data_IF_303522622977
#
_entry.id   IF_303522622977
#
_cell.length_a   1.000
_cell.length_b   1.000
_cell.length_c   1.000
_cell.angle_alpha   90.00
_cell.angle_beta   90.00
_cell.angle_gamma   90.00
#
_symmetry.space_group_name_H-M   'P 1'
#
loop_
_entity.id
_entity.type
_entity.pdbx_description
1 polymer ?
#
# COMPACT_ATOMS: atom_id res chain seq x y z
N UNK A 1 -9.22 24.97 -3.26
CA UNK A 1 -8.23 24.70 -2.93
C UNK A 1 -8.59 23.24 -2.54
N UNK A 2 -8.02 22.42 -2.72
CA UNK A 2 -8.47 20.99 -1.96
C UNK A 2 -8.07 20.69 -0.46
N UNK A 3 -9.01 20.41 0.61
CA UNK A 3 -8.84 20.80 1.80
C UNK A 3 -8.03 19.26 2.60
N UNK A 4 -8.25 18.04 1.66
CA UNK A 4 -7.58 16.91 1.81
C UNK A 4 -6.26 17.31 1.83
N UNK A 5 -5.70 17.86 0.80
CA UNK A 5 -4.61 18.20 0.32
C UNK A 5 -3.21 18.91 1.40
N UNK A 6 -4.25 20.29 1.65
CA UNK A 6 -3.73 20.84 2.90
C UNK A 6 -3.73 20.23 3.85
N UNK A 7 -4.53 19.56 4.29
CA UNK A 7 -4.19 18.99 5.15
C UNK A 7 -3.53 17.91 5.49
N UNK A 8 -3.38 17.47 4.39
CA UNK A 8 -1.87 16.12 4.39
C UNK A 8 -0.27 16.86 4.49
N UNK A 9 -0.64 18.47 4.15
CA UNK A 9 1.03 19.00 4.44
C UNK A 9 1.28 19.29 5.25
N UNK A 10 -0.17 19.54 6.39
CA UNK A 10 -0.21 20.32 7.68
C UNK A 10 0.19 19.02 8.69
N UNK A 11 0.47 18.08 8.08
CA UNK A 11 -0.04 16.87 9.60
C UNK A 11 1.32 15.66 8.99
N UNK A 12 1.37 15.57 7.73
CA UNK A 12 2.32 14.43 6.97
C UNK A 12 3.26 15.13 6.27
N UNK A 13 4.63 14.01 6.34
CA UNK A 13 5.38 14.00 5.22
C UNK A 13 6.32 12.71 5.06
N UNK A 14 5.98 12.55 3.43
CA UNK A 14 6.51 11.40 2.98
C UNK A 14 8.01 11.61 2.67
N UNK A 15 8.83 10.19 3.61
CA UNK A 15 10.68 10.51 3.30
C UNK A 15 11.00 9.30 2.43
N UNK A 16 11.60 9.60 1.42
CA UNK A 16 12.21 8.37 0.98
C UNK A 16 13.29 7.93 1.81
N UNK A 17 13.51 6.88 2.23
CA UNK A 17 14.45 6.53 3.26
C UNK A 17 16.03 5.59 1.97
N UNK A 18 16.69 6.53 1.65
CA UNK A 18 17.99 6.16 0.68
C UNK A 18 19.24 6.17 1.31
N UNK A 19 19.31 7.15 2.83
CA UNK A 19 20.33 6.89 3.25
C UNK A 19 20.34 6.03 4.32
N UNK A 20 21.84 5.34 4.63
CA UNK A 20 21.73 4.14 5.99
C UNK A 20 20.96 4.76 7.31
N UNK A 21 21.06 5.74 7.04
CA UNK A 21 20.20 6.51 8.87
C UNK A 21 18.63 6.54 8.58
N UNK A 22 18.16 6.97 7.45
CA UNK A 22 16.82 6.51 7.13
C UNK A 22 16.31 4.78 6.68
N UNK A 23 17.02 4.10 6.25
CA UNK A 23 16.76 2.54 5.77
C UNK A 23 16.72 2.12 7.47
N UNK A 24 17.39 2.44 8.65
CA UNK A 24 18.05 2.07 10.20
C UNK A 24 16.61 2.19 10.63
N UNK A 25 16.16 3.51 10.13
CA UNK A 25 14.58 4.39 11.14
C UNK A 25 13.59 2.89 10.58
N UNK A 26 13.61 2.80 9.29
CA UNK A 26 12.30 2.20 8.62
C UNK A 26 12.46 0.59 9.27
N UNK A 27 13.90 0.12 9.22
CA UNK A 27 13.68 -1.33 9.95
C UNK A 27 13.79 -1.68 11.23
N UNK A 28 13.58 -0.44 12.27
CA UNK A 28 13.52 -0.17 13.49
C UNK A 28 11.94 -0.36 13.45
N UNK A 29 11.37 0.49 12.73
CA UNK A 29 9.60 0.72 12.71
C UNK A 29 8.89 -0.31 12.54
N UNK A 30 9.83 -1.30 11.53
CA UNK A 30 9.17 -2.58 11.72
C UNK A 30 9.77 -3.45 12.51
N UNK A 31 10.11 -3.50 13.17
CA UNK A 31 11.09 -4.52 14.22
C UNK A 31 9.87 -3.82 15.28
N UNK A 32 10.11 -2.84 15.91
CA UNK A 32 8.66 -2.05 16.64
C UNK A 32 7.55 -2.41 16.80
N UNK A 33 7.00 -2.30 15.23
CA UNK A 33 5.20 -3.51 14.75
C UNK A 33 5.30 -4.33 15.02
N UNK A 34 6.37 -5.82 14.44
CA UNK A 34 5.48 -6.89 13.96
C UNK A 34 6.68 -7.52 15.53
N UNK A 35 7.58 -7.65 16.02
CA UNK A 35 8.66 -7.87 17.05
C UNK A 35 8.02 -7.70 18.53
N UNK A 36 7.67 -6.47 18.84
CA UNK A 36 7.24 -5.86 20.06
C UNK A 36 6.04 -5.78 20.34
N UNK A 37 4.89 -5.10 19.27
CA UNK A 37 3.69 -4.62 19.43
C UNK A 37 3.02 -5.64 19.51
N UNK A 38 2.69 -6.04 18.01
CA UNK A 38 2.05 -7.31 17.57
C UNK A 38 2.57 -8.96 18.26
N UNK A 39 4.19 -9.27 18.52
CA UNK A 39 4.46 -10.78 18.43
C UNK A 39 3.76 -11.59 17.65
N UNK A 40 4.31 -11.06 16.23
CA UNK A 40 3.95 -11.32 15.27
C UNK A 40 4.41 -13.31 15.06
N UNK A 41 4.11 -14.23 14.87
CA UNK A 41 4.71 -15.27 15.10
C UNK A 41 5.70 -15.55 13.79
N UNK A 42 6.76 -16.32 14.37
CA UNK A 42 8.08 -15.78 13.53
C UNK A 42 8.84 -14.19 13.25
N UNK A 43 8.01 -13.74 13.92
CA UNK A 43 9.22 -12.11 14.29
C UNK A 43 9.17 -12.16 15.92
N UNK A 44 9.85 -12.93 16.56
CA UNK A 44 10.21 -13.38 17.52
C UNK A 44 11.51 -12.23 18.23
N UNK A 45 11.52 -11.19 19.14
CA UNK A 45 12.41 -9.61 19.35
C UNK A 45 13.50 -10.82 19.86
N UNK A 46 13.72 -11.58 20.06
CA UNK A 46 14.98 -12.67 20.87
C UNK A 46 16.05 -12.82 19.09
N UNK A 47 15.30 -13.32 17.72
CA UNK A 47 15.77 -13.00 16.45
C UNK A 47 16.34 -12.10 15.93
N UNK A 48 16.33 -10.27 16.56
CA UNK A 48 16.87 -9.56 16.43
C UNK A 48 17.54 -8.70 16.98
N UNK A 49 19.22 -8.81 17.47
CA UNK A 49 19.69 -8.46 18.57
C UNK A 49 20.03 -7.36 18.36
N UNK A 50 19.96 -6.73 17.25
CA UNK A 50 19.58 -4.84 16.52
C UNK A 50 18.84 -4.72 16.80
N UNK A 51 17.36 -4.99 16.58
CA UNK A 51 16.53 -3.82 16.62
C UNK A 51 16.39 -3.66 15.32
N UNK A 52 16.20 -4.48 14.80
CA UNK A 52 15.95 -4.13 12.92
C UNK A 52 15.38 -5.48 12.45
N UNK A 53 14.23 -4.89 12.20
CA UNK A 53 13.79 -6.60 11.13
C UNK A 53 13.68 -6.12 9.39
N UNK A 54 14.44 -6.49 9.11
CA UNK A 54 15.17 -6.73 7.78
C UNK A 54 15.06 -8.22 7.44
N UNK A 55 14.99 -8.40 5.88
CA UNK A 55 15.06 -9.72 5.10
C UNK A 55 15.92 -9.81 3.72
N UNK A 56 15.60 -10.88 2.99
CA UNK A 56 16.55 -10.79 2.01
C UNK A 56 15.92 -9.92 0.07
N UNK A 57 14.53 -9.57 1.03
CA UNK A 57 14.39 -8.41 -0.28
C UNK A 57 14.37 -6.95 -0.30
N UNK A 58 14.85 -6.41 1.03
CA UNK A 58 15.79 -5.24 1.14
C UNK A 58 16.68 -4.29 0.59
N UNK A 59 17.61 -5.20 -0.13
CA UNK A 59 18.37 -4.98 -0.67
C UNK A 59 18.30 -3.82 -2.26
N UNK A 60 17.38 -4.98 -2.89
CA UNK A 60 16.40 -4.36 -4.27
C UNK A 60 14.88 -3.77 -3.85
N UNK A 61 15.05 -2.85 -2.79
CA UNK A 61 13.65 -2.58 -2.36
C UNK A 61 13.94 -0.71 -2.24
N UNK A 62 12.71 -0.29 -2.69
CA UNK A 62 12.68 1.13 -2.32
C UNK A 62 12.03 1.27 -1.20
N UNK A 63 12.09 2.32 0.18
CA UNK A 63 11.36 2.19 1.33
C UNK A 63 11.24 3.86 1.31
N UNK A 64 9.54 4.09 2.01
CA UNK A 64 9.40 4.94 2.96
C UNK A 64 9.71 5.46 3.96
N UNK A 65 9.50 6.22 4.96
CA UNK A 65 8.87 7.08 5.93
C UNK A 65 7.97 7.87 5.83
N UNK A 66 6.74 8.02 6.71
CA UNK A 66 6.06 8.50 7.13
C UNK A 66 6.48 9.65 8.47
N UNK A 67 6.50 10.97 8.28
CA UNK A 67 6.78 11.36 9.61
C UNK A 67 5.69 12.50 9.76
N UNK A 68 5.28 12.10 11.14
CA UNK A 68 3.87 13.06 11.32
C UNK A 68 4.53 15.02 12.08
N UNK A 69 4.71 15.71 11.53
CA UNK A 69 5.02 17.18 11.36
C UNK A 69 4.92 17.59 12.94
N UNK A 70 3.91 17.47 12.94
CA UNK A 70 3.23 17.95 14.60
C UNK A 70 4.47 16.99 15.66
N UNK A 71 4.47 16.18 15.76
CA UNK A 71 5.50 15.63 16.57
C UNK A 71 7.31 15.28 16.28
N UNK A 72 7.14 15.52 15.50
CA UNK A 72 8.75 15.14 14.23
C UNK A 72 8.96 13.78 14.23
N UNK A 73 8.11 12.98 14.78
CA UNK A 73 8.16 11.67 14.68
C UNK A 73 7.74 11.02 13.60
N UNK A 74 8.97 9.30 13.10
CA UNK A 74 8.21 8.50 12.22
C UNK A 74 7.11 7.80 12.95
N UNK A 75 5.92 7.60 12.21
CA UNK A 75 4.65 7.27 12.65
C UNK A 75 4.34 5.90 11.45
N UNK A 76 5.00 5.86 10.82
CA UNK A 76 4.84 4.73 9.75
C UNK A 76 5.98 4.63 8.06
N UNK A 77 5.69 3.22 7.75
CA UNK A 77 6.31 2.90 6.77
C UNK A 77 5.46 1.86 5.93
N UNK A 78 6.61 2.17 4.23
CA UNK A 78 6.28 0.73 3.58
C UNK A 78 7.14 0.84 2.80
N UNK A 79 7.53 -0.65 2.26
CA UNK A 79 8.36 -1.20 1.21
C UNK A 79 7.96 -1.73 -0.63
N UNK A 80 8.51 -0.99 -1.33
CA UNK A 80 7.87 -1.41 -2.41
C UNK A 80 9.45 -2.11 -3.05
N UNK A 81 9.15 -3.86 -3.49
CA UNK A 81 9.98 -4.82 -3.78
C UNK A 81 10.19 -4.24 -5.37
N UNK A 82 10.93 -4.14 -6.06
CA UNK A 82 11.28 -3.54 -7.21
C UNK A 82 11.90 -5.67 -7.98
N UNK A 83 12.21 -5.64 -9.08
CA UNK A 83 12.20 -6.74 -10.07
C UNK A 83 13.92 -6.63 -9.87
N UNK A 84 14.01 -8.15 -9.49
CA UNK A 84 15.80 -8.54 -9.20
C UNK A 84 16.15 -7.97 -10.04
N UNK A 85 17.54 -7.05 -10.29
CA UNK A 85 17.97 -6.80 -11.80
C UNK A 85 18.92 -7.66 -12.34
N UNK A 86 19.58 -8.34 -11.59
CA UNK A 86 20.60 -9.81 -12.32
C UNK A 86 19.74 -11.07 -12.22
N UNK A 87 18.26 -11.03 -12.04
CA UNK A 87 17.12 -12.05 -12.43
C UNK A 87 15.75 -11.12 -12.42
N UNK A 88 15.51 -11.08 -14.07
CA UNK A 88 14.27 -10.39 -13.73
C UNK A 88 12.76 -11.36 -13.79
N UNK A 89 13.62 -12.17 -13.92
CA UNK A 89 12.16 -13.59 -13.88
C UNK A 89 12.31 -13.63 -12.73
N UNK A 90 12.77 -13.59 -11.15
CA UNK A 90 12.82 -13.68 -10.23
C UNK A 90 11.26 -14.07 -9.41
N UNK A 91 10.87 -14.77 -8.85
CA UNK A 91 9.47 -14.32 -8.25
C UNK A 91 9.66 -13.62 -6.95
N UNK A 92 8.58 -13.10 -6.89
CA UNK A 92 8.41 -12.27 -5.95
C UNK A 92 7.56 -13.00 -4.14
N UNK A 93 8.22 -12.56 -3.06
CA UNK A 93 7.06 -13.13 -2.55
C UNK A 93 5.66 -13.32 -2.35
N UNK A 94 4.89 -12.94 -2.85
CA UNK A 94 3.43 -13.21 -3.11
C UNK A 94 3.62 -14.25 -4.09
N UNK A 95 4.36 -14.67 -4.79
CA UNK A 95 3.76 -15.50 -5.88
C UNK A 95 5.01 -16.96 -5.64
N UNK A 96 5.44 -16.53 -4.62
CA UNK A 96 6.28 -17.43 -4.00
C UNK A 96 5.72 -18.66 -3.08
N UNK A 97 4.33 -17.69 -2.17
CA UNK A 97 3.77 -17.76 -0.85
C UNK A 97 2.53 -17.88 -0.84
N UNK A 98 2.12 -17.66 -2.29
CA UNK A 98 0.40 -18.16 -2.61
C UNK A 98 0.48 -18.51 -3.82
N UNK A 99 -0.80 -18.85 -3.90
CA UNK A 99 -1.75 -19.77 -5.58
C UNK A 99 -1.98 -18.31 -5.89
N UNK A 100 -1.97 -18.11 -7.39
CA UNK A 100 -2.84 -17.78 -8.51
C UNK A 100 -4.21 -18.57 -9.34
N UNK A 101 -5.27 -17.77 -9.43
CA UNK A 101 -6.05 -18.19 -10.18
C UNK A 101 -6.10 -17.60 -11.50
N UNK A 102 -5.56 -18.29 -12.49
CA UNK A 102 -5.82 -18.22 -13.70
C UNK A 102 -6.76 -17.73 -14.36
N UNK A 103 -7.67 -17.76 -13.46
CA UNK A 103 -9.24 -17.19 -14.10
C UNK A 103 -8.93 -15.39 -13.72
N UNK A 104 -8.51 -15.31 -13.05
CA UNK A 104 -8.47 -13.97 -12.16
C UNK A 104 -7.31 -13.42 -12.94
N UNK A 105 -5.91 -13.84 -13.15
CA UNK A 105 -5.27 -13.10 -13.64
C UNK A 105 -4.04 -13.98 -14.43
N UNK A 106 -3.98 -13.41 -15.78
CA UNK A 106 -2.47 -13.82 -16.41
C UNK A 106 -1.46 -13.58 -16.72
N UNK A 107 -0.48 -13.94 -15.42
CA UNK A 107 0.67 -12.96 -15.34
C UNK A 107 1.68 -13.16 -16.55
N UNK A 108 1.54 -14.18 -17.71
CA UNK A 108 2.38 -13.61 -18.64
C UNK A 108 2.19 -12.06 -19.36
N UNK A 109 1.16 -11.68 -19.41
CA UNK A 109 0.99 -10.57 -19.90
C UNK A 109 1.11 -9.62 -19.15
N UNK A 110 1.18 -9.26 -17.90
CA UNK A 110 2.28 -8.51 -17.38
C UNK A 110 3.81 -8.37 -17.41
N UNK A 111 4.28 -7.02 -17.77
CA UNK A 111 5.61 -6.88 -17.86
C UNK A 111 6.42 -6.94 -16.72
N UNK A 112 7.41 -7.90 -16.65
CA UNK A 112 7.83 -8.41 -15.49
C UNK A 112 8.64 -6.83 -14.62
N UNK A 113 9.70 -6.40 -15.50
CA UNK A 113 10.20 -5.19 -15.69
C UNK A 113 9.69 -4.26 -14.84
N UNK A 114 8.00 -4.06 -15.04
CA UNK A 114 7.39 -3.06 -14.72
C UNK A 114 6.25 -3.16 -13.73
N UNK A 115 6.41 -4.39 -12.98
CA UNK A 115 5.89 -5.20 -11.54
C UNK A 115 6.54 -5.24 -10.59
N UNK A 116 6.30 -4.62 -9.47
CA UNK A 116 6.40 -4.11 -8.12
C UNK A 116 5.66 -5.29 -7.34
N UNK A 117 6.34 -5.37 -5.54
CA UNK A 117 5.60 -5.77 -4.80
C UNK A 117 5.29 -4.66 -3.78
N UNK A 118 4.33 -4.53 -3.14
CA UNK A 118 4.20 -3.74 -2.05
C UNK A 118 4.17 -4.40 -0.33
N UNK A 119 5.06 -4.35 0.23
CA UNK A 119 4.86 -5.23 1.45
C UNK A 119 5.10 -4.23 2.60
N UNK A 120 5.12 -4.79 3.99
CA UNK A 120 5.89 -3.65 5.36
C UNK A 120 4.93 -2.77 5.27
N UNK A 121 3.54 -2.41 5.04
CA UNK A 121 2.57 -1.35 5.56
C UNK A 121 2.44 -1.15 6.46
N UNK A 122 3.20 -0.02 7.66
CA UNK A 122 2.81 -0.37 8.71
C UNK A 122 2.76 1.31 9.39
N UNK A 123 1.84 1.02 10.31
CA UNK A 123 1.52 2.54 10.84
C UNK A 123 1.38 1.77 12.43
N UNK A 124 2.29 2.56 13.21
CA UNK A 124 2.43 2.46 14.63
C UNK A 124 1.14 2.73 15.20
N UNK A 125 0.99 2.17 15.93
CA UNK A 125 -0.65 1.57 16.82
C UNK A 125 -0.90 2.91 17.47
N UNK A 126 -0.69 3.61 18.08
CA UNK A 126 -0.91 5.12 18.74
C UNK A 126 -1.72 5.86 17.81
N UNK A 127 -1.33 5.76 16.51
CA UNK A 127 -1.91 6.52 15.42
C UNK A 127 -3.19 6.33 15.05
N UNK A 128 -3.05 4.55 14.80
CA UNK A 128 -4.41 3.22 14.71
C UNK A 128 -5.28 3.85 15.31
N UNK A 129 -5.01 4.07 16.62
CA UNK A 129 -6.47 4.08 18.23
C UNK A 129 -6.83 5.29 18.58
N UNK A 130 -6.89 6.41 17.20
CA UNK A 130 -8.31 6.87 17.78
C UNK A 130 -9.69 6.63 17.77
N UNK A 131 -10.50 6.75 18.64
CA UNK A 131 -11.48 6.04 19.58
C UNK A 131 -12.65 6.17 18.22
N UNK A 132 -11.93 6.39 16.98
CA UNK A 132 -13.09 6.11 15.71
C UNK A 132 -12.00 5.95 14.45
N UNK A 133 -11.35 5.16 14.46
CA UNK A 133 -10.24 4.88 13.42
C UNK A 133 -10.84 3.14 12.66
N UNK A 134 -10.61 3.71 11.22
CA UNK A 134 -10.78 2.10 10.58
C UNK A 134 -10.24 1.37 10.79
N UNK A 135 -8.75 1.32 11.18
CA UNK A 135 -7.66 0.49 11.70
C UNK A 135 -7.86 -0.19 12.68
N UNK A 136 -8.20 0.57 13.82
CA UNK A 136 -8.84 0.05 15.12
C UNK A 136 -9.94 -0.71 15.42
N UNK A 137 -11.34 -0.28 14.15
CA UNK A 137 -12.11 -1.16 13.81
C UNK A 137 -11.67 -2.45 13.31
N UNK A 138 -11.28 -2.23 12.12
CA UNK A 138 -11.02 -3.43 11.90
C UNK A 138 -9.92 -4.38 12.45
N UNK A 139 -9.05 -3.92 13.53
CA UNK A 139 -8.21 -5.09 14.41
C UNK A 139 -9.55 -5.82 15.71
N UNK A 140 -10.56 -5.03 15.84
CA UNK A 140 -11.81 -5.47 16.53
C UNK A 140 -12.72 -5.86 15.91
N UNK A 141 -12.59 -6.48 14.77
CA UNK A 141 -13.51 -7.02 14.07
C UNK A 141 -15.18 -5.83 13.95
N UNK A 142 -14.98 -4.79 13.95
CA UNK A 142 -15.88 -4.01 13.89
C UNK A 142 -16.42 -3.66 12.20
N UNK A 143 -17.59 -3.47 11.59
CA UNK A 143 -17.82 -2.77 10.43
C UNK A 143 -17.39 -1.39 10.50
N UNK A 144 -16.71 -1.13 8.64
CA UNK A 144 -15.67 -0.39 7.97
C UNK A 144 -16.75 0.28 6.93
N UNK A 145 -18.37 0.10 7.00
CA UNK A 145 -19.13 0.43 6.12
C UNK A 145 -19.94 1.58 6.36
N UNK A 146 -20.31 2.25 7.73
CA UNK A 146 -20.51 3.71 8.10
C UNK A 146 -19.34 4.63 7.52
N UNK A 147 -18.55 4.33 7.37
CA UNK A 147 -16.98 5.24 7.31
C UNK A 147 -17.10 6.10 5.94
N UNK A 148 -17.06 7.34 6.38
CA UNK A 148 -17.03 8.72 5.65
C UNK A 148 -15.63 9.30 5.56
N UNK A 149 -15.32 8.89 4.60
CA UNK A 149 -13.67 9.20 4.29
C UNK A 149 -13.29 10.74 4.55
N UNK A 150 -14.58 11.43 4.46
CA UNK A 150 -14.32 13.13 4.48
C UNK A 150 -15.09 13.64 6.07
N UNK A 151 -14.79 12.56 7.14
CA UNK A 151 -15.75 13.37 8.41
C UNK A 151 -14.30 14.08 9.01
N UNK A 152 -14.32 15.33 9.11
CA UNK A 152 -13.08 16.22 9.20
C UNK A 152 -12.08 15.70 10.61
N UNK A 153 -13.16 15.01 11.33
CA UNK A 153 -12.46 15.03 12.85
C UNK A 153 -11.22 13.63 12.45
N UNK A 154 -11.09 13.13 11.37
CA UNK A 154 -10.98 11.43 11.16
C UNK A 154 -9.58 11.90 9.86
N UNK A 155 -9.62 13.20 9.77
CA UNK A 155 -9.05 13.34 8.31
C UNK A 155 -7.49 14.34 8.89
N UNK A 156 -6.37 13.97 8.83
CA UNK A 156 -5.91 13.01 7.48
C UNK A 156 -5.35 11.94 7.46
N UNK A 157 -5.85 10.79 6.95
CA UNK A 157 -5.41 9.48 7.91
C UNK A 157 -4.13 8.82 6.78
N UNK A 158 -3.28 8.02 7.83
CA UNK A 158 -2.16 7.45 7.67
C UNK A 158 -1.77 6.72 6.21
N UNK A 159 -2.56 6.18 6.73
CA UNK A 159 -2.65 4.87 4.75
C UNK A 159 -2.80 5.78 3.85
N UNK A 160 -3.43 6.54 3.60
CA UNK A 160 -3.31 7.49 2.37
C UNK A 160 -2.24 8.39 2.22
N UNK A 161 -1.31 8.90 3.29
CA UNK A 161 -0.35 9.46 3.28
C UNK A 161 0.59 8.32 2.80
N UNK A 162 1.12 7.12 3.00
CA UNK A 162 1.67 6.01 2.67
C UNK A 162 1.10 5.75 1.54
N UNK A 163 0.00 5.58 0.79
CA UNK A 163 -0.03 5.75 -0.47
C UNK A 163 0.20 6.54 -1.27
N UNK A 164 0.43 7.59 -1.21
CA UNK A 164 1.21 8.79 -1.73
C UNK A 164 2.70 8.57 -1.76
N UNK A 165 3.41 8.25 -1.30
CA UNK A 165 4.84 7.73 -1.23
C UNK A 165 4.94 6.39 -2.16
N UNK A 166 3.87 5.45 -1.65
CA UNK A 166 4.34 4.17 -2.66
C UNK A 166 3.67 4.69 -4.15
N UNK A 167 2.84 5.25 -4.53
CA UNK A 167 3.01 5.75 -6.14
C UNK A 167 4.20 6.18 -6.42
N UNK A 168 4.42 7.49 -5.48
CA UNK A 168 5.50 8.39 -6.31
C UNK A 168 6.58 7.26 -6.10
N UNK A 169 6.85 6.35 -5.63
CA UNK A 169 8.04 5.50 -5.23
C UNK A 169 8.24 4.52 -6.90
N UNK A 170 7.04 4.51 -7.02
CA UNK A 170 6.31 3.39 -8.25
C UNK A 170 6.40 4.14 -9.33
N UNK A 171 6.17 5.36 -9.99
CA UNK A 171 6.39 6.37 -10.93
C UNK A 171 7.83 6.80 -10.84
N UNK A 172 8.74 6.78 -10.13
CA UNK A 172 10.18 7.07 -10.05
C UNK A 172 11.00 5.98 -10.51
N UNK A 173 10.36 4.41 -10.28
CA UNK A 173 10.93 3.51 -10.53
C UNK A 173 10.15 2.90 -12.01
N UNK A 174 9.64 3.26 -12.49
CA UNK A 174 8.77 2.25 -13.32
C UNK A 174 8.03 1.45 -13.43
N UNK A 175 7.61 1.59 -12.12
CA UNK A 175 6.69 -0.07 -11.70
C UNK A 175 5.05 0.47 -11.60
N UNK A 176 4.24 0.15 -12.66
CA UNK A 176 3.01 0.48 -13.55
C UNK A 176 2.06 -0.77 -12.76
N UNK A 177 2.69 -1.79 -12.10
CA UNK A 177 1.47 -2.82 -11.46
C UNK A 177 2.27 -3.48 -10.13
N UNK A 178 1.17 -3.93 -9.46
CA UNK A 178 2.09 -4.54 -8.07
C UNK A 178 1.35 -5.69 -7.37
N UNK A 179 1.90 -6.48 -7.13
CA UNK A 179 1.44 -7.51 -6.01
C UNK A 179 1.43 -7.01 -4.65
N UNK A 180 0.77 -8.06 -3.78
CA UNK A 180 0.78 -7.65 -2.61
C UNK A 180 -0.38 -8.89 -1.43
N UNK A 181 0.23 -9.30 -0.52
CA UNK A 181 -0.50 -9.95 0.61
C UNK A 181 -0.70 -9.36 1.88
N UNK A 182 -2.25 -9.56 1.77
CA UNK A 182 -2.48 -8.79 3.07
C UNK A 182 -4.02 -9.11 3.85
N UNK A 183 -4.09 -8.70 4.88
CA UNK A 183 -5.40 -9.07 5.00
C UNK A 183 -6.86 -8.75 4.35
N UNK A 184 -7.71 -9.38 4.23
CA UNK A 184 -9.01 -8.41 3.02
C UNK A 184 -9.67 -7.32 3.92
N UNK A 185 -9.46 -7.20 4.87
CA UNK A 185 -9.78 -6.03 5.60
C UNK A 185 -9.15 -4.72 5.73
N UNK A 186 -7.86 -5.26 5.59
CA UNK A 186 -6.80 -3.94 4.72
C UNK A 186 -7.41 -3.41 3.52
N UNK A 187 -7.75 -4.31 2.45
CA UNK A 187 -8.14 -4.14 1.68
C UNK A 187 -9.26 -3.59 1.28
N UNK A 188 -10.40 -3.61 2.05
CA UNK A 188 -11.97 -3.09 2.43
C UNK A 188 -11.21 -1.71 2.94
N UNK A 189 -10.63 -1.18 3.85
CA UNK A 189 -10.28 -0.04 3.99
C UNK A 189 -9.63 0.70 2.86
N UNK A 190 -8.56 0.19 2.30
CA UNK A 190 -7.83 1.01 0.57
C UNK A 190 -9.13 1.25 -0.16
N UNK A 191 -10.26 0.41 -0.05
CA UNK A 191 -11.29 0.70 -1.02
C UNK A 191 -12.02 1.72 -0.85
N UNK A 192 -12.48 2.20 0.65
CA UNK A 192 -13.10 3.92 0.91
C UNK A 192 -12.10 5.13 0.30
N UNK A 193 -10.98 4.78 -0.31
CA UNK A 193 -10.13 5.97 -0.73
C UNK A 193 -9.75 5.78 -1.96
N UNK A 194 -10.56 4.50 -2.75
CA UNK A 194 -10.35 4.28 -4.16
C UNK A 194 -9.25 3.58 -4.70
N UNK A 195 -8.17 3.13 -3.34
CA UNK A 195 -6.74 2.25 -3.69
C UNK A 195 -7.62 0.50 -3.42
N UNK A 196 -8.16 0.10 -3.43
CA UNK A 196 -8.58 -1.37 -3.55
C UNK A 196 -7.68 -1.76 -4.30
N UNK A 197 -7.34 -3.12 -4.11
CA UNK A 197 -6.61 -4.27 -5.04
C UNK A 197 -7.61 -5.12 -5.32
N UNK A 198 -7.27 -5.46 -6.81
CA UNK A 198 -8.31 -7.18 -7.09
C UNK A 198 -7.85 -8.20 -6.34
N UNK A 199 -8.37 -9.11 -5.70
CA UNK A 199 -8.31 -10.64 -5.57
C UNK A 199 -7.76 -11.32 -6.52
N UNK A 200 -6.81 -12.32 -6.44
CA UNK A 200 -6.42 -12.77 -7.89
C UNK A 200 -5.96 -14.24 -6.93
N UNK A 201 -6.08 -15.33 -6.31
CA UNK A 201 -6.03 -16.15 -5.94
C UNK A 201 -7.11 -16.45 -4.54
N UNK A 202 -6.84 -17.39 -3.92
CA UNK A 202 -7.63 -17.67 -2.53
C UNK A 202 -7.11 -17.27 -1.37
N UNK A 203 -7.60 -17.39 0.14
CA UNK A 203 -7.13 -16.78 0.80
C UNK A 203 -6.56 -17.88 1.69
N UNK A 204 -5.28 -17.42 2.36
CA UNK A 204 -4.21 -18.37 2.71
C UNK A 204 -4.02 -17.93 4.38
N UNK A 205 -3.78 -18.87 5.53
CA UNK A 205 -3.31 -19.10 6.13
C UNK A 205 -1.96 -18.65 6.74
N UNK A 206 -1.44 -17.41 6.74
CA UNK A 206 0.25 -17.04 6.53
C UNK A 206 0.07 -15.89 7.51
N UNK A 207 0.51 -15.81 8.86
CA UNK A 207 0.32 -14.95 9.74
C UNK A 207 -0.82 -14.32 9.90
N UNK A 208 -2.16 -14.78 10.02
CA UNK A 208 -3.26 -14.58 10.03
C UNK A 208 -4.59 -15.22 8.40
N UNK A 209 -5.44 -15.17 8.30
CA UNK A 209 -5.93 -15.06 6.68
C UNK A 209 -5.47 -13.74 6.12
N UNK A 210 -4.99 -14.12 5.09
CA UNK A 210 -4.64 -13.32 4.16
C UNK A 210 -4.33 -13.50 2.99
N UNK A 211 -4.69 -12.75 2.14
CA UNK A 211 -4.97 -12.83 -0.25
C UNK A 211 -4.10 -12.45 -0.70
N UNK A 212 -3.77 -13.27 -1.83
CA UNK A 212 -3.17 -12.26 -2.98
C UNK A 212 -3.43 -11.52 -3.79
N UNK A 213 -3.21 -10.15 -3.87
CA UNK A 213 -3.69 -9.05 -4.33
C UNK A 213 -3.24 -8.36 -5.32
N UNK A 214 -3.29 -7.93 -6.95
CA UNK A 214 -2.90 -7.31 -7.96
C UNK A 214 -3.60 -5.69 -8.50
N UNK A 215 -2.51 -5.21 -8.42
CA UNK A 215 -3.38 -3.79 -8.99
C UNK A 215 -2.58 -3.31 -10.83
N UNK A 216 -3.15 -2.64 -11.72
CA UNK A 216 -2.56 -2.39 -12.76
C UNK A 216 -3.03 -0.56 -12.22
N UNK A 217 -1.73 0.02 -12.48
CA UNK A 217 -1.95 1.40 -11.11
C UNK A 217 -2.49 2.60 -12.42
N UNK A 218 -2.19 2.45 -13.24
CA UNK A 218 -2.77 3.26 -14.58
C UNK A 218 -5.07 2.91 -14.55
N UNK A 219 -5.28 1.73 -14.47
CA UNK A 219 -6.75 1.88 -13.96
C UNK A 219 -6.52 2.25 -12.44
N UNK A 220 -6.42 2.20 -11.75
CA UNK A 220 -6.94 2.55 -10.04
C UNK A 220 -6.75 3.59 -10.05
N UNK A 221 -5.53 4.71 -11.06
CA UNK A 221 -5.60 6.33 -10.75
C UNK A 221 -6.35 6.65 -11.83
N UNK A 222 -7.36 5.61 -13.31
CA UNK A 222 -8.08 6.40 -13.80
C UNK A 222 -9.48 6.22 -12.59
N UNK A 223 -10.01 5.12 -12.15
CA UNK A 223 -10.66 5.10 -10.82
C UNK A 223 -10.84 5.77 -9.81
N UNK A 224 -9.56 6.24 -9.53
CA UNK A 224 -9.66 7.04 -8.65
C UNK A 224 -10.35 8.78 -8.78
N UNK A 225 -9.78 8.82 -10.26
CA UNK A 225 -10.00 10.10 -10.79
C UNK A 225 -11.45 10.30 -10.69
N UNK A 226 -12.29 9.27 -11.51
CA UNK A 226 -13.70 9.48 -11.37
C UNK A 226 -14.48 9.57 -10.45
N UNK A 227 -14.31 8.38 -9.34
CA UNK A 227 -15.21 8.05 -7.79
C UNK A 227 -14.53 8.75 -7.01
N UNK A 228 -13.01 9.40 -6.60
CA UNK A 228 -12.77 9.46 -5.74
C UNK A 228 -11.59 10.69 -5.31
N UNK A 229 -11.90 11.80 -6.63
CA UNK A 229 -11.03 12.80 -7.61
C UNK A 229 -10.41 13.89 -6.22
N UNK A 230 -10.90 13.31 -5.29
CA UNK A 230 -10.01 14.76 -3.99
C UNK A 230 -9.02 14.01 -3.12
N UNK A 231 -9.03 12.50 -3.66
CA UNK A 231 -7.49 11.64 -3.47
C UNK A 231 -6.59 11.31 -4.45
N UNK A 232 -7.26 11.25 -5.63
CA UNK A 232 -6.54 11.12 -6.56
C UNK A 232 -5.78 12.29 -6.82
N UNK A 233 -6.33 13.76 -6.44
CA UNK A 233 -5.21 14.49 -6.48
C UNK A 233 -4.36 15.26 -5.62
N UNK A 234 -4.58 14.38 -4.10
CA UNK A 234 -3.45 13.90 -3.45
C UNK A 234 -2.72 13.46 -3.99
N UNK A 235 -2.67 11.77 -4.79
CA UNK A 235 -1.77 10.68 -4.29
C UNK A 235 -0.88 10.86 -5.62
N UNK A 236 -1.85 11.78 -6.98
CA UNK A 236 -1.17 12.11 -8.05
C UNK A 236 -0.29 13.23 -8.07
N UNK A 237 -0.38 14.05 -7.11
CA UNK A 237 0.10 15.89 -6.85
C UNK A 237 -0.29 16.64 -8.33
N UNK A 238 -2.06 16.11 -8.11
CA UNK A 238 -2.81 16.98 -8.98
C UNK A 238 -2.47 16.48 -10.51
N UNK A 239 -2.14 15.06 -11.01
CA UNK A 239 -1.62 14.59 -11.78
C UNK A 239 -0.20 14.76 -12.65
N UNK A 240 0.74 15.44 -11.77
CA UNK A 240 2.16 15.57 -12.00
C UNK A 240 2.54 13.54 -11.72
N UNK A 241 2.33 13.18 -10.81
CA UNK A 241 2.68 11.77 -10.57
C UNK A 241 2.05 10.96 -10.96
N UNK A 242 1.88 10.30 -12.40
CA UNK A 242 1.17 9.35 -13.13
C UNK A 242 2.41 8.18 -13.69
N UNK A 243 2.15 7.19 -13.63
CA UNK A 243 2.97 6.38 -15.14
C UNK A 243 3.11 6.98 -16.28
N UNK A 244 4.02 6.83 -16.77
CA UNK A 244 4.83 7.20 -18.52
C UNK A 244 3.29 7.03 -19.64
N UNK A 245 3.04 5.79 -18.95
CA UNK A 245 2.06 5.46 -19.78
C UNK A 245 0.33 5.82 -20.04
N UNK A 246 0.28 6.70 -18.81
CA UNK A 246 -0.68 7.26 -18.48
C UNK A 246 -0.64 9.13 -19.19
N UNK A 247 0.50 9.42 -19.61
CA UNK A 247 0.59 10.24 -20.68
C UNK A 247 0.19 10.69 -22.32
N UNK A 248 0.19 9.19 -22.30
CA UNK A 248 -0.13 9.10 -24.18
C UNK A 248 -1.51 8.37 -23.54
N UNK A 249 -2.58 9.15 -23.72
CA UNK A 249 -3.79 9.03 -24.51
C UNK A 249 -4.75 9.77 -24.28
N UNK A 250 -5.77 10.60 -24.40
CA UNK A 250 -7.28 10.84 -24.83
C UNK A 250 -7.46 10.35 -25.88
N UNK A 251 -7.48 9.10 -25.69
CA UNK A 251 -8.42 8.33 -26.75
C UNK A 251 -9.13 6.93 -25.82
N UNK A 252 -10.52 6.85 -25.45
CA UNK A 252 -11.11 6.12 -24.94
C UNK A 252 -11.38 4.76 -25.79
N UNK A 253 -11.11 3.61 -25.78
CA UNK A 253 -11.53 2.34 -26.31
C UNK A 253 -12.16 1.30 -25.41
N UNK A 254 -13.18 0.89 -25.69
CA UNK A 254 -14.42 0.30 -25.31
C UNK A 254 -14.41 -0.52 -23.73
N UNK A 255 -14.69 -0.53 -22.67
CA UNK A 255 -15.29 -1.03 -21.46
C UNK A 255 -15.78 -2.12 -21.48
N UNK A 256 -15.14 -2.89 -20.91
CA UNK A 256 -15.84 -4.73 -20.25
C UNK A 256 -16.84 -4.32 -19.44
N UNK A 257 -17.57 -5.04 -18.99
CA UNK A 257 -18.99 -4.70 -18.63
C UNK A 257 -19.01 -4.98 -16.71
N UNK A 258 -19.01 -4.05 -15.66
CA UNK A 258 -19.74 -4.54 -14.86
C UNK A 258 -20.93 -4.62 -15.01
N UNK A 259 -21.21 -5.95 -14.05
CA UNK A 259 -22.29 -5.85 -13.76
C UNK A 259 -22.51 -7.80 -13.09
N UNK A 260 -21.99 -8.01 -11.92
CA UNK A 260 -22.95 -9.18 -11.24
C UNK A 260 -24.00 -8.21 -10.47
N UNK A 261 -25.55 -8.75 -11.05
CA UNK A 261 -26.52 -8.23 -10.38
C UNK A 261 -26.60 -9.20 -9.33
N UNK A 262 -27.11 -8.70 -8.02
CA UNK A 262 -27.60 -9.42 -6.83
C UNK A 262 -28.67 -9.49 -7.58
N UNK A 263 -29.36 -10.48 -7.38
CA UNK A 263 -31.10 -11.05 -6.94
C UNK A 263 -31.28 -11.27 -5.84
N UNK A 264 -32.67 -11.08 -5.70
CA UNK A 264 -33.07 -11.11 -4.47
C UNK A 264 -33.16 -12.21 -3.57
#
# INVERSE_FOLDING_TARGET
MNDVVAAFHEYFEVIDARSPQLLRQAFHLRYQAYCVEQRAPGFEASKYPTEMESDGYDHHSSHILLRHRPSGEFIGTARLILPYPLDPARAFPTEQHTRFDPALIDMNRIPRRHLGEISRLIIVRRFMRRRDEPLDAIEKGRSVEAWKPMDRRRFPHPLLALAVGIIRMSVERDITHWLSVMEPSLNRLLGLYGLQLDPIGPLIEHHGKRGPYYVDLDRMLDRMHEDYNQFWELVTDYGRVIPASGKSAPNRGPGFPHALKIVN
#
